data_IF_821058260560
#
_entry.id   IF_821058260560
#
_cell.length_a   1.000
_cell.length_b   1.000
_cell.length_c   1.000
_cell.angle_alpha   90.00
_cell.angle_beta   90.00
_cell.angle_gamma   90.00
#
_symmetry.space_group_name_H-M   'P 1'
#
loop_
_entity.id
_entity.type
_entity.pdbx_description
1 polymer ?
#
# COMPACT_ATOMS: atom_id res chain seq x y z
N UNK A 1 45.39 12.28 23.88
CA UNK A 1 44.05 10.79 23.19
C UNK A 1 42.57 11.12 23.66
N UNK A 2 41.95 12.01 24.82
CA UNK A 2 40.45 11.48 25.49
C UNK A 2 39.89 12.74 24.59
N UNK A 3 41.15 13.66 24.32
CA UNK A 3 39.87 14.95 23.36
C UNK A 3 40.20 14.63 22.27
N UNK A 4 40.97 14.13 21.51
CA UNK A 4 40.66 13.45 19.82
C UNK A 4 39.85 12.58 20.18
N UNK A 5 39.59 11.23 20.88
CA UNK A 5 38.60 10.21 20.87
C UNK A 5 37.22 10.93 20.84
N UNK A 6 37.05 12.21 22.28
CA UNK A 6 35.78 13.22 22.30
C UNK A 6 35.46 13.86 20.73
N UNK A 7 36.42 13.90 19.92
CA UNK A 7 36.02 15.27 18.82
C UNK A 7 35.94 14.21 17.41
N UNK A 8 36.38 12.91 17.56
CA UNK A 8 36.03 11.80 16.60
C UNK A 8 34.41 11.31 17.12
N UNK A 9 34.50 11.48 18.19
CA UNK A 9 32.85 10.74 18.63
C UNK A 9 31.61 12.24 18.06
N UNK A 10 31.79 12.82 18.47
CA UNK A 10 30.96 14.44 17.80
C UNK A 10 30.90 14.56 16.66
N UNK A 11 32.17 14.48 15.72
CA UNK A 11 32.17 14.38 14.11
C UNK A 11 31.50 13.14 13.57
N UNK A 12 31.52 11.86 14.25
CA UNK A 12 30.25 10.94 13.79
C UNK A 12 29.05 11.24 13.85
N UNK A 13 28.85 11.77 15.21
CA UNK A 13 27.51 12.22 15.66
C UNK A 13 26.75 13.36 15.04
N UNK A 14 27.78 14.21 14.00
CA UNK A 14 27.41 15.34 12.97
C UNK A 14 26.35 14.75 11.49
N UNK A 15 26.44 13.33 11.26
CA UNK A 15 26.33 12.75 9.99
C UNK A 15 24.95 11.97 10.26
N UNK A 16 23.91 12.41 11.35
CA UNK A 16 22.81 11.88 11.50
C UNK A 16 22.19 12.96 10.99
N UNK A 17 22.01 12.96 9.25
CA UNK A 17 20.69 13.91 8.45
C UNK A 17 19.45 13.01 9.37
N UNK A 18 18.83 14.02 9.61
CA UNK A 18 17.11 13.79 9.74
C UNK A 18 16.66 14.25 8.58
N UNK A 19 16.33 12.98 7.71
CA UNK A 19 16.08 13.29 6.53
C UNK A 19 14.42 13.14 6.71
N UNK A 20 13.57 13.69 5.86
CA UNK A 20 12.11 13.52 6.03
C UNK A 20 11.54 12.02 5.88
N UNK A 21 11.23 11.68 6.77
CA UNK A 21 10.38 10.10 6.85
C UNK A 21 9.80 10.19 5.03
N UNK A 22 9.94 9.25 4.72
CA UNK A 22 9.19 8.99 3.24
C UNK A 22 8.11 7.77 4.00
N UNK A 23 7.16 8.04 3.12
CA UNK A 23 5.46 6.61 3.31
C UNK A 23 5.41 5.68 1.83
N UNK A 24 5.16 4.21 2.37
CA UNK A 24 4.90 3.69 0.93
C UNK A 24 3.54 2.84 1.39
N UNK A 25 2.33 3.38 0.29
CA UNK A 25 1.46 2.11 0.54
C UNK A 25 1.66 1.33 -0.41
N UNK A 26 1.44 0.14 -0.11
CA UNK A 26 1.90 -1.22 -1.12
C UNK A 26 0.20 -1.99 -0.49
N UNK A 27 -1.03 -2.04 -1.60
CA UNK A 27 -2.16 -2.75 -1.16
C UNK A 27 -2.33 -4.24 -1.94
N UNK A 28 -2.70 -4.70 -0.88
CA UNK A 28 -3.09 -6.45 -1.59
C UNK A 28 -5.20 -5.96 -1.57
N UNK A 29 -5.81 -6.92 -2.69
CA UNK A 29 -7.07 -6.75 -2.80
C UNK A 29 -7.28 -7.92 -3.13
N UNK A 30 -8.00 -8.90 -2.49
CA UNK A 30 -7.97 -10.59 -2.17
C UNK A 30 -9.60 -10.65 -2.07
N UNK A 31 -9.96 -11.24 -3.45
CA UNK A 31 -11.48 -11.75 -3.84
C UNK A 31 -12.19 -12.51 -2.92
N UNK A 32 -13.36 -12.88 -2.72
CA UNK A 32 -14.33 -13.58 -2.15
C UNK A 32 -15.13 -14.03 -2.75
N UNK A 33 -15.48 -13.55 -4.04
CA UNK A 33 -16.49 -14.04 -5.03
C UNK A 33 -16.71 -15.46 -5.66
N UNK A 34 -17.93 -15.64 -5.18
CA UNK A 34 -17.80 -16.89 -5.29
C UNK A 34 -17.79 -17.93 -6.53
N UNK A 35 -17.46 -18.65 -7.30
CA UNK A 35 -16.90 -19.41 -8.05
C UNK A 35 -15.29 -18.97 -8.33
N UNK A 36 -15.11 -18.18 -7.68
CA UNK A 36 -13.46 -17.92 -7.86
C UNK A 36 -13.31 -16.90 -9.46
N UNK A 37 -13.93 -16.11 -10.06
CA UNK A 37 -13.80 -15.23 -10.85
C UNK A 37 -13.11 -13.72 -10.46
N UNK A 38 -13.20 -13.77 -9.07
CA UNK A 38 -12.14 -12.94 -8.86
C UNK A 38 -10.57 -12.43 -9.29
N UNK A 39 -10.36 -11.20 -9.30
CA UNK A 39 -8.87 -10.77 -9.90
C UNK A 39 -8.24 -10.72 -8.55
N UNK A 40 -7.50 -11.33 -7.34
CA UNK A 40 -7.36 -10.98 -6.61
C UNK A 40 -5.75 -10.66 -6.63
N UNK A 41 -5.03 -9.15 -6.22
CA UNK A 41 -3.65 -8.64 -6.75
C UNK A 41 -3.15 -8.00 -5.22
N UNK A 42 -1.76 -7.94 -5.46
CA UNK A 42 -1.18 -6.73 -4.65
C UNK A 42 -0.62 -5.83 -5.49
N UNK A 43 -0.84 -4.18 -5.13
CA UNK A 43 -0.79 -3.15 -6.29
C UNK A 43 0.26 -2.48 -5.42
N UNK A 44 1.27 -1.82 -6.00
CA UNK A 44 2.54 -1.46 -5.59
C UNK A 44 2.78 0.01 -7.03
N UNK A 45 2.53 0.78 -6.89
CA UNK A 45 2.97 2.26 -7.03
C UNK A 45 4.46 2.95 -8.05
N UNK A 46 4.68 2.65 -8.85
CA UNK A 46 6.22 2.90 -8.99
C UNK A 46 6.67 4.48 -9.62
N UNK A 47 5.26 5.08 -9.93
CA UNK A 47 5.00 6.68 -9.89
C UNK A 47 4.76 7.59 -8.63
N UNK A 48 5.04 8.62 -8.86
CA UNK A 48 4.33 9.91 -7.45
C UNK A 48 3.72 10.47 -7.78
N UNK A 49 2.42 10.91 -7.22
CA UNK A 49 1.52 12.39 -7.84
C UNK A 49 1.47 12.87 -6.42
N UNK A 50 1.98 14.58 -6.93
CA UNK A 50 1.19 15.11 -6.24
C UNK A 50 -0.14 15.43 -5.48
N UNK A 51 -0.48 15.53 -4.76
CA UNK A 51 -2.44 15.47 -4.64
C UNK A 51 -2.91 17.20 -4.47
N UNK A 52 -1.80 18.03 -4.48
CA UNK A 52 -2.31 19.25 -4.61
C UNK A 52 -2.49 19.53 -5.98
N UNK A 53 -2.40 18.81 -7.07
CA UNK A 53 -2.94 19.00 -8.33
C UNK A 53 -4.34 18.67 -8.66
N UNK A 54 -4.62 18.26 -7.42
CA UNK A 54 -6.33 17.83 -7.42
C UNK A 54 -6.71 17.97 -6.63
N UNK A 55 -6.10 18.84 -5.43
CA UNK A 55 -6.76 19.58 -4.88
C UNK A 55 -7.71 20.92 -4.91
N UNK A 56 -8.59 21.36 -4.96
CA UNK A 56 -9.16 22.54 -4.66
C UNK A 56 -9.52 23.29 -3.46
N UNK A 57 -8.71 24.40 -2.90
CA UNK A 57 -9.36 25.20 -1.59
C UNK A 57 -10.64 25.45 -1.84
N UNK A 58 -11.72 25.73 -0.59
CA UNK A 58 -13.11 26.24 -0.40
C UNK A 58 -13.07 27.33 -0.04
N UNK A 59 -13.22 28.26 -0.52
CA UNK A 59 -13.78 29.90 0.72
C UNK A 59 -14.99 30.48 0.62
N UNK A 60 -15.37 31.70 1.16
CA UNK A 60 -16.89 32.01 1.16
C UNK A 60 -16.79 32.66 -0.61
N UNK A 61 -15.61 33.22 -0.87
CA UNK A 61 -15.67 33.67 -2.58
C UNK A 61 -15.79 32.59 -3.34
N UNK A 62 -15.04 31.70 -3.71
CA UNK A 62 -15.16 30.56 -3.87
C UNK A 62 -15.15 29.40 -3.88
N UNK A 63 -16.26 28.44 -3.86
CA UNK A 63 -17.12 27.22 -3.52
C UNK A 63 -17.41 26.18 -4.77
N UNK A 64 -16.34 26.20 -5.56
CA UNK A 64 -16.91 26.10 -6.61
C UNK A 64 -16.28 24.25 -7.15
N UNK A 65 -16.96 23.17 -6.90
CA UNK A 65 -16.42 21.75 -7.43
C UNK A 65 -15.09 22.02 -8.14
N UNK A 66 -14.36 20.95 -6.95
CA UNK A 66 -13.03 20.42 -8.05
C UNK A 66 -13.00 19.75 -9.39
N UNK A 67 -12.46 20.50 -10.96
CA UNK A 67 -12.77 20.25 -12.15
C UNK A 67 -11.73 19.79 -12.53
N UNK A 68 -10.57 19.12 -11.94
CA UNK A 68 -9.36 18.35 -12.02
C UNK A 68 -9.54 16.75 -12.64
N UNK A 69 -9.08 16.42 -14.04
CA UNK A 69 -9.37 15.15 -15.12
C UNK A 69 -8.74 14.21 -13.84
N UNK A 70 -9.87 13.17 -13.66
CA UNK A 70 -10.24 11.69 -13.20
C UNK A 70 -9.02 10.82 -13.94
N UNK A 71 -8.87 10.93 -15.09
CA UNK A 71 -7.77 10.65 -16.36
C UNK A 71 -6.37 11.30 -16.02
N UNK A 72 -5.94 11.86 -15.46
CA UNK A 72 -4.64 12.29 -15.00
C UNK A 72 -4.16 11.87 -13.65
N UNK A 73 -5.00 11.66 -12.50
CA UNK A 73 -4.75 10.98 -11.22
C UNK A 73 -4.46 9.28 -11.57
N UNK A 74 -5.28 8.75 -12.43
CA UNK A 74 -4.78 7.33 -12.86
C UNK A 74 -3.02 7.10 -13.18
N UNK A 75 -2.81 6.31 -12.36
CA UNK A 75 -1.17 5.52 -12.15
C UNK A 75 -1.35 4.30 -13.20
N UNK A 76 -0.39 4.89 -14.21
CA UNK A 76 -0.09 3.60 -15.25
C UNK A 76 1.21 2.72 -14.44
N UNK A 77 2.04 3.18 -14.25
CA UNK A 77 3.61 2.68 -13.90
C UNK A 77 3.10 2.04 -12.75
N UNK A 78 3.06 0.67 -12.14
CA UNK A 78 2.34 0.45 -10.92
C UNK A 78 2.79 -1.05 -11.38
N UNK A 79 3.55 -2.47 -10.19
CA UNK A 79 3.69 -3.73 -10.23
C UNK A 79 1.87 -3.85 -9.78
N UNK A 80 1.85 -5.02 -10.52
CA UNK A 80 0.88 -5.98 -10.43
C UNK A 80 1.02 -7.28 -10.20
N UNK A 81 1.22 -7.95 -8.47
CA UNK A 81 1.59 -9.27 -7.97
C UNK A 81 0.28 -9.96 -8.08
N UNK A 82 0.10 -11.18 -8.96
CA UNK A 82 -0.99 -12.15 -8.92
C UNK A 82 -1.13 -12.36 -7.79
N UNK A 83 -2.72 -12.45 -6.83
CA UNK A 83 -2.69 -13.59 -5.94
C UNK A 83 -4.26 -14.66 -6.45
N UNK A 84 -4.15 -15.46 -5.31
CA UNK A 84 -5.15 -16.66 -5.76
C UNK A 84 -5.95 -16.74 -4.77
N UNK A 85 -7.57 -16.40 -5.52
CA UNK A 85 -8.77 -16.36 -4.89
C UNK A 85 -9.16 -17.12 -3.52
N UNK A 86 -9.74 -16.49 -2.25
CA UNK A 86 -9.99 -17.37 -1.01
C UNK A 86 -11.13 -18.33 -1.48
N UNK A 87 -11.98 -18.12 -2.21
CA UNK A 87 -12.93 -19.12 -2.54
C UNK A 87 -13.26 -19.66 -4.21
N UNK A 88 -13.85 -21.12 -4.02
CA UNK A 88 -14.12 -21.42 -5.08
C UNK A 88 -15.61 -22.36 -5.16
N UNK A 89 -16.27 -22.64 -5.98
CA UNK A 89 -17.51 -23.53 -5.90
C UNK A 89 -17.85 -24.54 -4.66
N UNK A 90 -16.36 -25.11 -4.20
CA UNK A 90 -16.44 -25.89 -2.93
C UNK A 90 -15.77 -25.38 -1.70
N UNK A 91 -15.88 -23.67 -1.24
CA UNK A 91 -15.58 -23.08 -0.37
C UNK A 91 -14.13 -22.47 -0.45
N UNK A 92 -13.73 -22.68 0.90
CA UNK A 92 -12.05 -21.58 1.08
C UNK A 92 -11.24 -23.00 1.08
N UNK A 93 -10.27 -22.17 -0.09
CA UNK A 93 -9.06 -22.20 -0.36
C UNK A 93 -8.03 -22.11 0.87
N UNK A 94 -8.24 -23.10 1.36
CA UNK A 94 -6.85 -22.79 2.67
C UNK A 94 -5.18 -22.39 1.86
N UNK A 95 -5.38 -23.34 0.63
CA UNK A 95 -3.71 -23.28 -0.04
C UNK A 95 -3.06 -22.10 -0.54
N UNK A 96 -4.64 -21.71 -1.56
CA UNK A 96 -4.52 -20.30 -1.91
C UNK A 96 -4.21 -18.98 -0.96
N UNK A 97 -4.73 -19.50 0.52
CA UNK A 97 -4.19 -18.03 1.12
C UNK A 97 -2.57 -18.42 1.78
N UNK A 98 -2.11 -19.44 1.79
CA UNK A 98 -0.61 -20.18 2.50
C UNK A 98 0.37 -19.31 1.10
N UNK A 99 -0.15 -19.74 -0.10
CA UNK A 99 0.97 -19.24 -1.21
C UNK A 99 0.14 -17.60 -1.24
N UNK A 100 -0.88 -17.16 -1.15
CA UNK A 100 -0.87 -15.51 -0.60
C UNK A 100 0.07 -14.91 0.39
N UNK A 101 -0.04 -15.71 1.28
CA UNK A 101 0.48 -14.79 2.03
C UNK A 101 2.48 -15.40 2.02
N UNK A 102 2.84 -16.64 1.96
CA UNK A 102 4.24 -16.62 1.24
C UNK A 102 4.07 -15.42 0.04
N UNK A 103 3.87 -14.99 -0.46
CA UNK A 103 3.77 -13.57 -1.49
C UNK A 103 3.71 -12.57 -0.82
N UNK A 104 3.07 -12.42 0.25
CA UNK A 104 3.00 -10.95 0.69
C UNK A 104 4.06 -10.98 1.79
N UNK A 105 4.51 -11.84 2.57
CA UNK A 105 5.85 -12.14 3.41
C UNK A 105 6.92 -11.93 2.10
N UNK A 106 7.01 -12.31 1.12
CA UNK A 106 7.99 -12.17 0.33
C UNK A 106 8.35 -10.57 -0.30
N UNK A 107 7.27 -10.01 -0.53
CA UNK A 107 7.13 -8.66 -0.71
C UNK A 107 7.54 -7.75 0.37
N UNK A 108 7.02 -8.08 1.96
CA UNK A 108 7.39 -7.38 3.01
C UNK A 108 9.08 -7.65 3.00
N UNK A 109 9.44 -8.67 2.72
CA UNK A 109 11.34 -8.83 2.98
C UNK A 109 11.77 -8.43 2.55
N UNK A 110 11.02 -7.55 1.13
CA UNK A 110 12.05 -7.11 0.05
C UNK A 110 12.33 -5.27 0.06
N UNK A 111 10.79 -5.06 0.56
CA UNK A 111 10.72 -3.58 1.00
C UNK A 111 12.00 -3.78 2.41
N UNK A 112 11.88 -4.38 3.41
CA UNK A 112 12.68 -4.07 4.10
C UNK A 112 14.18 -4.29 4.67
N UNK A 113 14.99 -5.45 3.20
CA UNK A 113 15.85 -5.26 2.74
C UNK A 113 16.17 -3.77 1.75
N UNK A 114 15.26 -3.26 1.55
CA UNK A 114 15.55 -1.86 0.75
C UNK A 114 15.36 -0.70 1.52
N UNK A 115 15.15 -0.61 2.74
CA UNK A 115 15.28 -0.32 4.01
C UNK A 115 14.13 0.39 4.83
N UNK A 116 13.05 0.43 3.99
CA UNK A 116 11.52 0.17 4.63
C UNK A 116 11.49 -0.79 5.53
N UNK A 117 10.93 0.25 6.99
CA UNK A 117 9.91 -0.26 7.88
C UNK A 117 8.49 -0.39 7.90
N UNK A 118 7.75 -1.81 8.35
CA UNK A 118 6.22 -2.11 8.07
C UNK A 118 6.08 -1.09 9.01
N UNK A 119 5.62 -0.08 9.15
CA UNK A 119 4.89 0.63 9.93
C UNK A 119 3.72 0.60 10.19
N UNK A 120 2.61 0.22 9.52
CA UNK A 120 1.23 0.14 9.62
C UNK A 120 0.53 -0.58 8.85
N UNK A 121 -0.45 -1.59 9.11
CA UNK A 121 -0.80 -2.58 8.57
C UNK A 121 -2.58 -2.31 9.32
N UNK A 122 -3.45 -1.74 7.70
CA UNK A 122 -4.89 -1.60 8.22
C UNK A 122 -5.65 -2.58 7.01
N UNK A 123 -6.34 -3.37 7.29
CA UNK A 123 -7.22 -4.19 6.86
C UNK A 123 -8.70 -3.63 6.46
N UNK A 124 -9.90 -3.90 5.57
CA UNK A 124 -11.37 -3.64 5.36
C UNK A 124 -11.66 -4.91 4.72
N UNK A 125 -12.96 -5.14 5.11
CA UNK A 125 -13.80 -6.07 4.33
C UNK A 125 -14.71 -5.54 3.21
N UNK A 126 -15.20 -5.33 2.24
CA UNK A 126 -16.43 -5.23 1.69
C UNK A 126 -17.21 -6.69 1.51
N UNK A 127 -18.36 -6.66 2.39
CA UNK A 127 -19.01 -7.83 2.74
C UNK A 127 -19.80 -7.77 1.75
N UNK A 128 -20.14 -9.66 0.55
CA UNK A 128 -21.57 -9.51 -0.11
C UNK A 128 -22.79 -9.09 1.55
N UNK A 129 -23.53 -7.91 0.86
CA UNK A 129 -24.54 -6.98 1.85
C UNK A 129 -25.95 -7.26 1.74
N UNK A 130 -26.43 -8.18 1.18
CA UNK A 130 -27.65 -8.84 0.69
C UNK A 130 -27.95 -9.63 -0.61
N UNK A 131 -29.64 -10.39 -0.77
CA UNK A 131 -29.67 -10.76 -1.70
C UNK A 131 -29.88 -10.09 -3.29
N UNK A 132 -28.78 -10.75 -3.78
CA UNK A 132 -28.27 -10.65 -5.33
C UNK A 132 -26.60 -10.07 -5.40
N UNK A 133 -26.08 -9.33 -4.10
CA UNK A 133 -24.92 -9.13 -3.96
C UNK A 133 -24.32 -10.56 -4.01
N UNK A 134 -22.93 -10.61 -4.95
CA UNK A 134 -22.45 -11.91 -4.90
C UNK A 134 -21.13 -11.23 -5.05
N UNK A 135 -20.39 -10.37 -4.43
CA UNK A 135 -19.40 -9.67 -4.55
C UNK A 135 -18.95 -9.56 -3.46
N UNK A 136 -17.95 -9.33 -3.24
CA UNK A 136 -16.60 -9.17 -1.69
C UNK A 136 -15.49 -8.79 -2.02
N UNK A 137 -14.58 -8.13 -1.32
CA UNK A 137 -13.18 -7.96 -1.10
C UNK A 137 -12.53 -7.99 0.06
N UNK A 138 -11.52 -8.69 0.39
CA UNK A 138 -10.89 -8.27 1.27
C UNK A 138 -9.66 -7.16 0.94
N UNK A 139 -9.41 -6.18 1.28
CA UNK A 139 -8.54 -5.14 0.92
C UNK A 139 -7.62 -4.55 2.48
N UNK A 140 -6.22 -5.00 2.15
CA UNK A 140 -4.94 -4.61 3.25
C UNK A 140 -4.15 -3.71 2.29
N UNK A 141 -3.61 -2.68 3.11
CA UNK A 141 -2.81 -1.82 3.24
C UNK A 141 -1.76 -2.10 4.29
N UNK A 142 -0.50 -2.38 3.40
CA UNK A 142 0.39 -1.73 3.98
C UNK A 142 1.20 -0.58 3.72
N UNK A 143 1.81 -0.35 4.98
CA UNK A 143 2.08 1.40 5.16
C UNK A 143 3.77 1.01 5.51
N UNK A 144 4.29 1.32 4.97
CA UNK A 144 5.67 1.29 5.07
C UNK A 144 6.52 2.88 5.02
N UNK A 145 7.41 3.14 6.36
CA UNK A 145 8.13 4.55 5.84
C UNK A 145 9.64 4.21 6.21
N UNK A 146 10.32 5.46 5.49
CA UNK A 146 12.24 5.08 5.28
C UNK A 146 12.59 6.74 5.81
#
# INVERSE_FOLDING_TARGET
MKKIILFLFIAGAAFVDVQAQEFRVVTSVESIVPNGVGRSRIINALETKDYKEYTSVQTDEDNTRNKSDRKDIRVKNFEETKLLNFYNIGGIRFQNIAANDALITSMINTMVSEGWELAFVTSAVESEGGKGDGKGIFITRYIFKK
#
